data_IF_264359746483
#
_entry.id   IF_264359746483
#
_cell.length_a   1.000
_cell.length_b   1.000
_cell.length_c   1.000
_cell.angle_alpha   90.00
_cell.angle_beta   90.00
_cell.angle_gamma   90.00
#
_symmetry.space_group_name_H-M   'P 1'
#
loop_
_entity.id
_entity.type
_entity.pdbx_description
1 polymer ?
#
# COMPACT_ATOMS: atom_id res chain seq x y z
N UNK A 1 -17.19 11.00 -16.81
CA UNK A 1 -17.75 9.91 -16.37
C UNK A 1 -17.60 8.32 -16.53
N UNK A 2 -17.04 8.48 -17.47
CA UNK A 2 -16.49 7.13 -18.14
C UNK A 2 -15.98 6.41 -17.28
N UNK A 3 -14.43 7.14 -16.91
CA UNK A 3 -13.23 6.75 -16.16
C UNK A 3 -14.00 6.53 -14.91
N UNK A 4 -15.13 7.12 -14.17
CA UNK A 4 -15.85 6.67 -12.99
C UNK A 4 -16.79 5.53 -13.20
N UNK A 5 -17.41 5.30 -14.61
CA UNK A 5 -18.55 4.33 -14.83
C UNK A 5 -17.49 2.80 -15.05
N UNK A 6 -16.32 3.28 -15.72
CA UNK A 6 -15.53 1.77 -15.61
C UNK A 6 -14.78 1.59 -14.45
N UNK A 7 -14.46 2.29 -13.62
CA UNK A 7 -13.98 2.01 -12.09
C UNK A 7 -15.01 1.49 -11.42
N UNK A 8 -16.09 1.80 -11.31
CA UNK A 8 -17.53 0.91 -10.77
C UNK A 8 -17.58 0.08 -11.17
N UNK A 9 -17.66 -0.48 -12.49
CA UNK A 9 -18.09 -1.74 -13.17
C UNK A 9 -17.21 -2.90 -13.00
N UNK A 10 -15.77 -2.19 -12.43
CA UNK A 10 -15.32 -3.17 -11.93
C UNK A 10 -15.26 -3.43 -10.43
N UNK A 11 -15.31 -4.94 -9.85
CA UNK A 11 -15.63 -5.39 -8.73
C UNK A 11 -14.02 -4.91 -7.77
N UNK A 12 -13.08 -4.64 -8.10
CA UNK A 12 -11.78 -4.38 -7.11
C UNK A 12 -12.14 -2.81 -7.35
N UNK A 13 -12.91 -1.86 -7.65
CA UNK A 13 -12.91 -0.62 -7.76
C UNK A 13 -14.28 -0.86 -6.44
N UNK A 14 -15.22 -1.07 -6.90
CA UNK A 14 -16.20 -1.96 -6.05
C UNK A 14 -15.47 -1.66 -4.46
N UNK A 15 -14.35 -2.53 -3.94
CA UNK A 15 -13.63 -3.01 -3.05
C UNK A 15 -13.11 -1.31 -2.29
N UNK A 16 -12.14 -0.97 -3.37
CA UNK A 16 -11.80 0.29 -3.31
C UNK A 16 -12.15 1.55 -2.67
N UNK A 17 -13.46 1.43 -3.26
CA UNK A 17 -14.24 2.66 -2.90
C UNK A 17 -15.28 2.48 -1.52
N UNK A 18 -15.07 1.04 -1.13
CA UNK A 18 -15.56 0.78 0.20
C UNK A 18 -14.33 0.63 1.41
N UNK A 19 -13.50 0.35 1.20
CA UNK A 19 -12.47 0.44 1.84
C UNK A 19 -12.15 1.97 2.54
N UNK A 20 -12.20 2.91 1.21
CA UNK A 20 -12.07 4.44 1.40
C UNK A 20 -13.37 4.71 2.49
N UNK A 21 -14.53 4.22 2.13
CA UNK A 21 -15.43 4.97 3.44
C UNK A 21 -15.16 3.96 4.28
N UNK A 22 -14.45 2.95 4.58
CA UNK A 22 -14.58 2.20 6.06
C UNK A 22 -13.24 2.79 6.67
N UNK A 23 -12.11 3.39 6.30
CA UNK A 23 -11.11 4.27 6.97
C UNK A 23 -11.55 5.46 6.96
N UNK A 24 -12.50 6.15 6.02
CA UNK A 24 -12.96 7.59 6.46
C UNK A 24 -13.84 7.19 7.31
N UNK A 25 -14.40 6.32 7.79
CA UNK A 25 -15.63 6.37 9.32
C UNK A 25 -14.66 6.74 9.93
N UNK A 26 -13.64 5.30 10.10
CA UNK A 26 -12.27 4.82 11.29
C UNK A 26 -11.90 6.53 11.51
N UNK A 27 -11.12 7.32 10.81
CA UNK A 27 -10.63 8.72 10.79
C UNK A 27 -11.74 9.80 11.60
N UNK A 28 -12.77 9.76 10.71
CA UNK A 28 -13.76 10.71 11.20
C UNK A 28 -14.38 9.98 12.90
N UNK A 29 -14.59 8.68 13.33
CA UNK A 29 -14.96 8.32 14.94
C UNK A 29 -13.45 8.95 15.28
N UNK A 30 -12.63 8.54 15.04
CA UNK A 30 -11.26 9.18 15.78
C UNK A 30 -10.98 10.43 16.01
N UNK A 31 -11.53 11.56 15.78
CA UNK A 31 -11.75 12.78 15.69
C UNK A 31 -12.89 13.65 16.25
N UNK A 32 -14.25 12.52 16.35
CA UNK A 32 -14.98 13.08 17.06
C UNK A 32 -14.89 12.15 18.37
N UNK A 33 -14.59 11.00 18.56
CA UNK A 33 -14.59 10.63 19.81
C UNK A 33 -14.28 11.28 20.94
N UNK A 34 -13.81 12.46 21.43
CA UNK A 34 -13.32 13.25 22.20
C UNK A 34 -14.17 14.04 22.86
N UNK A 35 -15.55 14.52 21.45
CA UNK A 35 -16.61 15.06 21.80
C UNK A 35 -17.45 14.60 22.48
N UNK A 36 -17.88 14.88 23.56
CA UNK A 36 -19.52 14.49 24.24
C UNK A 36 -20.43 14.35 23.67
N UNK A 37 -21.16 15.57 22.59
CA UNK A 37 -22.34 16.24 21.81
C UNK A 37 -22.26 14.91 20.76
N UNK A 38 -21.41 14.02 20.70
CA UNK A 38 -21.35 13.00 19.01
C UNK A 38 -21.17 12.11 19.15
N UNK A 39 -21.48 11.09 20.42
CA UNK A 39 -21.89 9.78 20.53
C UNK A 39 -22.92 9.01 19.77
N UNK A 40 -23.83 9.52 19.24
CA UNK A 40 -24.66 8.91 18.59
C UNK A 40 -24.29 9.13 17.08
N UNK A 41 -23.37 9.54 16.65
CA UNK A 41 -22.73 10.13 15.05
C UNK A 41 -21.62 8.99 15.49
N UNK A 42 -21.01 8.87 16.13
CA UNK A 42 -19.66 8.03 16.72
C UNK A 42 -20.76 6.59 16.47
N UNK A 43 -22.02 6.18 17.54
CA UNK A 43 -22.31 4.52 16.97
C UNK A 43 -22.45 4.85 15.82
N UNK A 44 -23.36 5.76 14.58
CA UNK A 44 -23.68 5.36 13.64
C UNK A 44 -22.31 5.50 12.21
N UNK A 45 -21.38 5.74 12.53
CA UNK A 45 -20.25 5.66 11.94
C UNK A 45 -19.45 4.20 12.14
N UNK A 46 -19.62 3.53 13.41
CA UNK A 46 -19.00 2.74 13.82
C UNK A 46 -20.31 1.41 13.21
N UNK A 47 -21.05 1.00 13.14
CA UNK A 47 -22.38 0.39 12.43
C UNK A 47 -22.00 0.65 10.83
N UNK A 48 -21.68 1.97 10.32
CA UNK A 48 -21.36 1.90 8.66
C UNK A 48 -20.16 1.47 8.76
N UNK A 49 -19.26 1.63 9.33
CA UNK A 49 -17.51 1.01 9.11
C UNK A 49 -18.16 -0.65 9.35
N UNK A 50 -18.58 -1.23 10.23
CA UNK A 50 -18.78 -2.77 10.40
C UNK A 50 -19.53 -3.27 8.84
N UNK A 51 -20.58 -2.96 8.86
CA UNK A 51 -21.46 -3.23 7.66
C UNK A 51 -20.51 -2.69 6.02
N UNK A 52 -20.07 -1.96 5.83
CA UNK A 52 -18.80 -1.72 4.47
C UNK A 52 -17.90 -2.74 4.83
N UNK A 53 -16.85 -2.95 6.42
CA UNK A 53 -16.16 -4.48 6.28
C UNK A 53 -16.46 -5.54 5.90
N UNK A 54 -17.46 -5.60 6.43
CA UNK A 54 -18.60 -7.28 6.13
C UNK A 54 -18.87 -7.43 4.17
N UNK A 55 -19.11 -6.46 3.46
CA UNK A 55 -18.76 -6.05 2.43
C UNK A 55 -18.05 -6.13 1.73
N UNK A 56 -16.94 -5.52 1.93
CA UNK A 56 -15.55 -5.98 0.93
C UNK A 56 -15.15 -7.38 1.61
N UNK A 57 -15.52 -7.96 2.45
CA UNK A 57 -14.99 -9.65 2.33
C UNK A 57 -15.58 -10.32 1.10
N UNK A 58 -16.70 -9.87 0.86
CA UNK A 58 -17.84 -10.07 -0.66
C UNK A 58 -16.64 -10.07 -1.88
N UNK A 59 -16.48 -8.40 -2.03
CA UNK A 59 -15.66 -8.53 -3.11
C UNK A 59 -14.33 -9.31 -3.19
N UNK A 60 -13.94 -9.39 -2.01
CA UNK A 60 -12.17 -10.45 -2.09
C UNK A 60 -12.41 -11.53 -2.09
N UNK A 61 -13.85 -12.24 -2.11
CA UNK A 61 -13.85 -13.73 -2.53
C UNK A 61 -13.00 -13.79 -4.72
N UNK A 62 -12.33 -14.78 -4.57
CA UNK A 62 -11.84 -14.89 -5.83
C UNK A 62 -10.59 -14.19 -5.92
N UNK A 63 -10.24 -13.15 -5.25
CA UNK A 63 -8.76 -12.76 -5.22
C UNK A 63 -7.49 -13.42 -5.24
N UNK A 64 -8.04 -15.16 -4.64
CA UNK A 64 -6.75 -16.08 -4.46
C UNK A 64 -6.36 -16.18 -5.70
N UNK A 65 -7.27 -16.59 -6.97
CA UNK A 65 -7.14 -16.40 -8.16
C UNK A 65 -6.26 -15.44 -8.73
N UNK A 66 -6.56 -14.13 -8.23
CA UNK A 66 -5.37 -12.97 -8.94
C UNK A 66 -4.09 -13.01 -8.24
N UNK A 67 -4.06 -13.56 -7.21
CA UNK A 67 -2.94 -13.89 -6.52
C UNK A 67 -1.84 -14.97 -7.07
N UNK A 68 -2.81 -15.98 -7.25
CA UNK A 68 -1.76 -16.68 -7.99
C UNK A 68 -1.69 -16.64 -9.43
N UNK A 69 -2.17 -16.09 -10.27
CA UNK A 69 -2.00 -15.55 -11.46
C UNK A 69 -0.84 -14.52 -11.40
N UNK A 70 -0.69 -13.28 -10.58
CA UNK A 70 -0.03 -12.59 -9.93
C UNK A 70 1.55 -13.33 -9.69
N UNK A 71 1.58 -14.26 -8.92
CA UNK A 71 2.88 -15.57 -8.48
C UNK A 71 3.47 -15.68 -9.89
N UNK A 72 2.70 -16.34 -10.88
CA UNK A 72 3.01 -16.66 -12.00
C UNK A 72 3.53 -15.67 -13.02
N UNK A 73 3.33 -15.04 -13.29
CA UNK A 73 3.84 -13.47 -13.83
C UNK A 73 5.03 -12.80 -13.20
N UNK A 74 5.30 -12.96 -11.78
CA UNK A 74 6.28 -12.77 -11.11
C UNK A 74 7.42 -13.41 -11.83
N UNK A 75 7.13 -14.87 -11.48
CA UNK A 75 8.26 -15.97 -12.15
C UNK A 75 9.29 -15.13 -13.73
N UNK A 76 8.32 -14.81 -14.51
CA UNK A 76 8.44 -14.25 -15.75
C UNK A 76 9.86 -12.62 -15.50
N UNK A 77 9.80 -12.44 -15.05
CA UNK A 77 10.25 -10.97 -14.59
C UNK A 77 11.87 -10.88 -14.48
N UNK A 78 12.64 -10.28 -15.60
CA UNK A 78 14.05 -10.79 -15.77
C UNK A 78 15.03 -10.33 -14.55
N UNK A 79 14.55 -9.45 -14.08
CA UNK A 79 15.47 -9.00 -12.70
C UNK A 79 15.47 -9.94 -11.47
N UNK A 80 16.60 -10.64 -11.08
CA UNK A 80 16.53 -11.38 -10.09
C UNK A 80 16.04 -10.95 -8.74
N UNK A 81 16.31 -9.82 -8.24
CA UNK A 81 16.05 -8.99 -6.96
C UNK A 81 14.18 -8.91 -6.92
N UNK A 82 13.75 -7.84 -8.10
CA UNK A 82 12.38 -8.24 -8.54
C UNK A 82 11.65 -9.17 -8.37
N UNK A 83 11.93 -10.29 -8.74
CA UNK A 83 10.99 -11.48 -9.17
C UNK A 83 10.99 -12.44 -7.67
N UNK A 84 12.06 -12.45 -6.97
CA UNK A 84 12.40 -13.17 -5.90
C UNK A 84 11.19 -12.33 -4.78
N UNK A 85 11.13 -10.75 -4.93
CA UNK A 85 10.46 -10.30 -3.91
C UNK A 85 9.00 -10.62 -4.69
N UNK A 86 8.92 -10.58 -5.39
CA UNK A 86 7.32 -10.14 -6.20
C UNK A 86 7.10 -11.32 -5.92
N UNK A 87 7.43 -12.82 -6.10
CA UNK A 87 7.17 -13.77 -6.24
C UNK A 87 6.73 -14.44 -5.02
N UNK A 88 7.54 -14.14 -3.35
CA UNK A 88 7.37 -14.30 -2.60
C UNK A 88 6.19 -13.56 -1.59
N UNK A 89 6.35 -11.85 -2.33
CA UNK A 89 5.30 -11.51 -1.84
C UNK A 89 3.57 -11.74 -2.20
N UNK A 90 3.84 -11.93 -3.88
CA UNK A 90 2.49 -12.90 -3.97
C UNK A 90 2.36 -14.29 -3.28
N UNK A 91 3.10 -14.75 -3.03
CA UNK A 91 3.01 -16.27 -2.46
C UNK A 91 2.43 -16.18 -1.07
N UNK A 92 2.98 -15.03 -0.36
CA UNK A 92 2.23 -14.87 0.91
C UNK A 92 0.72 -14.37 0.69
N UNK A 93 0.26 -13.04 -0.51
CA UNK A 93 -0.89 -12.65 -0.65
C UNK A 93 -2.14 -14.20 -1.14
N UNK A 94 -1.22 -14.86 -1.75
CA UNK A 94 -2.08 -16.25 -1.81
C UNK A 94 -2.63 -16.99 -0.16
N UNK A 95 -1.59 -17.21 0.59
CA UNK A 95 -1.94 -17.50 1.53
C UNK A 95 -2.77 -16.76 2.83
N UNK A 96 -3.08 -15.09 2.56
CA UNK A 96 -3.76 -14.27 2.73
C UNK A 96 -5.35 -14.32 2.75
N UNK A 97 -5.13 -14.43 1.32
CA UNK A 97 -6.68 -14.78 0.74
C UNK A 97 -7.12 -15.78 0.72
N UNK A 98 -6.96 -17.14 1.14
CA UNK A 98 -6.98 -18.37 1.35
C UNK A 98 -7.40 -18.25 3.14
N UNK A 99 -6.76 -17.61 4.33
CA UNK A 99 -7.23 -17.06 5.37
C UNK A 99 -8.76 -16.44 5.68
N UNK A 100 -8.48 -15.41 4.66
CA UNK A 100 -9.62 -14.40 4.65
C UNK A 100 -11.06 -15.24 3.95
N UNK A 101 -10.52 -16.18 3.46
CA UNK A 101 -11.94 -16.97 2.55
C UNK A 101 -12.26 -17.70 3.52
N UNK A 102 -11.50 -18.59 4.45
CA UNK A 102 -11.90 -19.46 5.69
C UNK A 102 -12.31 -18.20 7.22
N UNK A 103 -12.47 -17.05 6.82
CA UNK A 103 -12.53 -15.99 8.24
C UNK A 103 -14.03 -16.26 7.50
N UNK A 104 -14.14 -15.60 6.31
CA UNK A 104 -15.55 -15.60 5.98
C UNK A 104 -16.74 -16.40 5.74
N UNK A 105 -16.02 -17.72 5.83
CA UNK A 105 -16.96 -18.80 5.76
C UNK A 105 -17.43 -18.88 6.60
N UNK A 106 -16.73 -19.09 8.01
CA UNK A 106 -16.62 -18.66 9.39
C UNK A 106 -18.10 -17.69 9.77
N UNK A 107 -17.66 -16.44 9.43
CA UNK A 107 -18.19 -15.66 9.24
C UNK A 107 -20.10 -15.80 8.44
N UNK A 108 -20.31 -16.57 8.43
CA UNK A 108 -21.61 -17.43 7.57
C UNK A 108 -21.96 -18.43 8.26
N UNK A 109 -21.21 -19.06 8.96
CA UNK A 109 -21.73 -19.66 10.06
C UNK A 109 -22.06 -21.13 9.47
N UNK A 110 -20.97 -21.20 8.24
CA UNK A 110 -20.88 -23.15 7.60
C UNK A 110 -20.13 -23.58 8.49
N UNK A 111 -18.94 -22.62 9.35
CA UNK A 111 -18.15 -23.58 10.14
C UNK A 111 -18.01 -23.09 11.17
N UNK A 112 -18.11 -23.64 12.53
CA UNK A 112 -18.23 -23.44 13.75
C UNK A 112 -17.50 -23.55 14.65
N UNK A 113 -16.64 -24.24 14.23
CA UNK A 113 -15.37 -25.06 15.43
C UNK A 113 -13.65 -24.26 15.05
N UNK A 114 -14.05 -23.16 14.13
CA UNK A 114 -12.42 -22.82 13.78
C UNK A 114 -12.16 -21.10 14.56
N UNK A 115 -10.83 -21.60 14.95
CA UNK A 115 -10.20 -20.32 16.21
C UNK A 115 -10.29 -19.51 15.47
N UNK A 116 -10.72 -18.80 15.50
CA UNK A 116 -11.07 -16.93 14.69
C UNK A 116 -9.91 -15.90 15.01
N UNK A 117 -9.25 -15.95 16.32
CA UNK A 117 -8.20 -15.22 16.21
C UNK A 117 -6.65 -15.76 16.06
N UNK A 118 -6.41 -17.07 15.76
CA UNK A 118 -5.49 -17.71 15.39
C UNK A 118 -5.57 -17.69 13.26
N UNK A 119 -6.26 -17.69 12.86
CA UNK A 119 -6.19 -17.30 11.31
C UNK A 119 -6.31 -15.98 11.30
N UNK A 120 -7.10 -14.60 12.11
CA UNK A 120 -7.00 -13.56 11.79
C UNK A 120 -5.24 -12.83 11.82
N UNK A 121 -4.46 -13.70 12.90
CA UNK A 121 -3.37 -13.78 13.09
C UNK A 121 -2.77 -13.97 12.08
N UNK A 122 -2.38 -15.24 11.50
CA UNK A 122 -2.01 -15.98 10.45
C UNK A 122 -2.26 -14.87 9.04
N UNK A 123 -3.64 -14.95 8.66
CA UNK A 123 -3.57 -13.64 7.70
C UNK A 123 -3.22 -12.18 8.10
N UNK A 124 -2.75 -11.44 8.97
CA UNK A 124 -2.09 -10.39 9.39
C UNK A 124 -0.81 -10.45 9.12
N UNK A 125 -0.07 -11.77 9.46
CA UNK A 125 1.20 -11.76 9.11
C UNK A 125 1.52 -12.32 7.79
N UNK A 126 1.08 -12.99 6.95
CA UNK A 126 1.27 -13.37 5.98
C UNK A 126 1.19 -11.77 4.99
N UNK A 127 -0.15 -11.09 5.51
CA UNK A 127 -0.20 -9.66 4.60
C UNK A 127 0.71 -9.09 4.74
N UNK A 128 0.97 -8.91 6.14
CA UNK A 128 2.53 -8.42 6.76
C UNK A 128 3.94 -8.23 5.67
N UNK A 129 4.03 -9.86 5.84
CA UNK A 129 5.46 -10.23 5.07
C UNK A 129 5.33 -9.93 3.67
N UNK A 130 3.82 -9.98 2.91
CA UNK A 130 3.45 -9.59 1.21
C UNK A 130 3.78 -7.83 1.35
N UNK A 131 3.59 -7.19 2.63
CA UNK A 131 4.02 -5.70 2.49
C UNK A 131 5.33 -5.12 2.25
N UNK A 132 5.72 -5.88 3.30
CA UNK A 132 7.37 -5.47 3.39
C UNK A 132 8.25 -6.10 2.21
N UNK A 133 8.03 -7.24 1.71
CA UNK A 133 8.36 -7.57 0.59
C UNK A 133 8.44 -6.62 -0.13
N UNK A 134 6.84 -6.25 -0.56
CA UNK A 134 6.76 -5.21 -1.98
C UNK A 134 7.79 -3.65 -1.35
N UNK A 135 7.76 -3.15 -0.29
CA UNK A 135 8.81 -2.03 0.47
C UNK A 135 10.08 -2.32 -0.06
N UNK A 136 10.72 -3.59 0.25
CA UNK A 136 11.84 -4.01 -0.17
C UNK A 136 12.12 -4.31 -1.79
N UNK A 137 11.24 -4.32 -2.34
CA UNK A 137 11.12 -4.41 -4.15
C UNK A 137 10.94 -2.55 -4.47
N UNK A 138 10.80 -1.99 -4.18
CA UNK A 138 10.43 -0.21 -4.31
C UNK A 138 11.47 0.25 -4.08
N UNK A 139 11.73 0.14 -2.43
CA UNK A 139 13.61 0.86 -2.17
C UNK A 139 14.35 0.13 -2.82
N UNK A 140 14.19 -1.15 -3.53
CA UNK A 140 15.75 -1.35 -4.84
C UNK A 140 15.22 -0.79 -6.34
N UNK A 141 14.36 -0.55 -6.67
CA UNK A 141 13.79 -0.09 -7.61
C UNK A 141 14.20 1.68 -7.62
N UNK A 142 13.78 2.57 -6.66
CA UNK A 142 14.10 3.80 -6.40
C UNK A 142 15.44 3.64 -6.22
N UNK A 143 16.66 3.12 -5.38
CA UNK A 143 17.75 3.09 -5.57
C UNK A 143 18.14 2.89 -7.10
N UNK A 144 18.08 1.94 -7.85
CA UNK A 144 18.33 1.98 -9.38
C UNK A 144 18.18 3.18 -10.05
N UNK A 145 16.88 3.92 -9.96
CA UNK A 145 16.29 4.88 -10.47
C UNK A 145 17.27 6.37 -10.30
N UNK A 146 17.53 5.68 -8.71
CA UNK A 146 17.99 7.05 -8.63
C UNK A 146 19.96 7.09 -9.03
N UNK A 147 20.57 6.11 -9.11
CA UNK A 147 22.04 6.14 -9.64
C UNK A 147 21.26 6.13 -11.21
N UNK A 148 20.26 5.97 -12.12
CA UNK A 148 20.30 6.48 -13.49
C UNK A 148 20.44 7.77 -13.66
N UNK A 149 19.29 8.68 -12.58
CA UNK A 149 19.69 10.25 -12.71
C UNK A 149 20.63 10.88 -12.30
N UNK A 150 21.41 10.11 -11.50
CA UNK A 150 23.10 10.86 -10.55
C UNK A 150 24.02 10.35 -11.97
N UNK A 151 23.81 9.49 -12.68
CA UNK A 151 24.51 9.06 -14.05
C UNK A 151 24.51 10.24 -15.04
N UNK A 152 23.30 10.17 -15.07
CA UNK A 152 22.74 11.67 -16.08
C UNK A 152 23.08 12.98 -15.94
N UNK A 153 23.22 13.40 -14.71
CA UNK A 153 23.42 14.80 -14.23
C UNK A 153 25.22 14.76 -14.30
N UNK A 154 25.60 13.81 -13.66
CA UNK A 154 27.28 13.49 -14.02
C UNK A 154 27.63 13.99 -15.20
N UNK A 155 27.24 13.14 -16.49
CA UNK A 155 27.05 13.31 -17.75
C UNK A 155 27.04 14.72 -18.02
N UNK A 156 25.94 15.22 -17.45
CA UNK A 156 25.27 16.91 -18.09
C UNK A 156 26.53 18.11 -17.93
N UNK A 157 26.68 17.50 -16.43
CA UNK A 157 27.84 17.93 -15.80
C UNK A 157 29.16 18.41 -16.64
N UNK A 158 29.30 17.15 -16.79
CA UNK A 158 31.38 17.46 -17.99
C UNK A 158 30.38 18.00 -19.22
N UNK A 159 29.47 18.30 -19.72
CA UNK A 159 29.57 18.59 -20.67
C UNK A 159 29.28 20.15 -20.49
N UNK A 160 29.16 20.98 -19.71
CA UNK A 160 29.82 22.37 -19.27
C UNK A 160 30.87 22.98 -18.63
N UNK A 161 31.20 23.57 -19.51
CA UNK A 161 32.87 24.34 -18.74
C UNK A 161 32.38 24.77 -17.38
N UNK A 162 32.69 24.35 -16.22
CA UNK A 162 33.17 24.91 -14.89
C UNK A 162 33.85 25.51 -14.08
N UNK A 163 33.12 27.09 -13.64
CA UNK A 163 34.10 27.86 -13.29
C UNK A 163 34.11 27.38 -11.58
N UNK A 164 35.22 27.11 -10.92
CA UNK A 164 34.98 26.64 -9.90
C UNK A 164 35.03 27.59 -8.45
N UNK A 165 34.54 27.22 -7.92
CA UNK A 165 34.26 27.63 -6.64
C UNK A 165 33.70 26.37 -5.22
N UNK A 166 34.47 26.12 -4.85
CA UNK A 166 34.28 25.17 -3.59
C UNK A 166 33.41 25.25 -2.19
N UNK A 167 32.96 24.59 -1.80
CA UNK A 167 32.18 24.64 -0.14
C UNK A 167 32.94 24.23 0.51
N UNK A 168 32.70 25.30 2.03
CA UNK A 168 33.19 24.85 3.52
C UNK A 168 32.90 23.56 3.70
N UNK A 169 33.52 22.91 4.72
CA UNK A 169 33.56 21.28 5.59
C UNK A 169 32.48 21.62 6.31
N UNK A 170 31.83 21.94 6.65
CA UNK A 170 30.64 22.52 7.92
C UNK A 170 29.34 21.98 7.30
N UNK A 171 29.38 21.85 6.94
CA UNK A 171 27.36 22.00 6.17
C UNK A 171 27.50 20.46 5.12
N UNK A 172 28.25 19.95 4.83
CA UNK A 172 28.34 18.63 4.44
C UNK A 172 27.30 17.23 4.53
N UNK A 173 26.93 17.30 6.06
CA UNK A 173 25.86 16.14 6.09
C UNK A 173 24.38 16.54 5.70
N UNK A 174 24.16 17.67 5.84
CA UNK A 174 23.36 18.80 5.61
C UNK A 174 22.93 19.07 3.89
N UNK A 175 24.00 19.27 3.40
CA UNK A 175 24.10 18.88 1.87
C UNK A 175 23.95 17.78 0.95
N UNK A 176 24.83 16.67 2.11
CA UNK A 176 24.33 15.61 1.35
C UNK A 176 22.82 14.77 1.75
N UNK A 177 22.59 15.61 3.09
CA UNK A 177 20.55 14.72 2.68
C UNK A 177 19.76 15.14 2.41
N UNK A 178 20.09 16.85 1.78
CA UNK A 178 19.08 17.61 0.87
C UNK A 178 19.34 17.23 -0.41
N UNK A 179 20.79 16.59 -1.53
CA UNK A 179 21.01 16.23 -2.13
C UNK A 179 20.23 14.71 -2.42
N UNK A 180 20.53 13.79 -1.37
CA UNK A 180 20.00 13.47 -1.38
C UNK A 180 18.03 12.77 -1.97
N UNK A 181 17.85 14.07 -0.92
CA UNK A 181 15.99 14.14 -0.83
C UNK A 181 15.48 14.38 -2.44
N UNK A 182 16.95 15.22 -2.85
CA UNK A 182 16.49 15.85 -4.23
C UNK A 182 16.54 14.93 -5.35
N UNK A 183 17.61 14.09 -5.17
CA UNK A 183 17.55 13.07 -6.31
C UNK A 183 16.21 12.10 -6.10
N UNK A 184 15.97 11.55 -5.00
CA UNK A 184 14.95 10.91 -4.58
C UNK A 184 13.68 11.36 -4.86
N UNK A 185 13.57 12.47 -4.44
CA UNK A 185 12.22 13.29 -5.53
C UNK A 185 12.29 13.33 -6.86
N UNK A 186 13.51 13.63 -7.35
CA UNK A 186 13.18 13.73 -8.70
C UNK A 186 13.22 12.43 -9.74
N UNK A 187 13.93 11.14 -8.90
CA UNK A 187 13.72 9.97 -9.42
C UNK A 187 11.88 9.40 -9.20
N UNK A 188 11.61 9.77 -8.06
CA UNK A 188 9.65 9.39 -7.75
C UNK A 188 9.33 10.29 -8.55
N UNK A 189 9.61 11.65 -9.56
CA UNK A 189 8.76 12.44 -10.13
C UNK A 189 8.61 11.47 -11.68
N UNK A 190 9.79 11.28 -11.80
CA UNK A 190 10.10 10.54 -13.05
C UNK A 190 9.31 9.22 -12.99
N UNK A 191 9.22 8.61 -12.08
CA UNK A 191 8.17 7.44 -11.81
C UNK A 191 7.39 7.63 -11.54
N UNK A 192 6.31 8.12 -11.74
CA UNK A 192 4.90 8.23 -10.89
C UNK A 192 3.97 6.79 -10.32
N UNK A 193 3.75 5.90 -11.11
CA UNK A 193 3.91 4.27 -10.49
C UNK A 193 4.41 4.12 -9.12
N UNK A 194 5.35 3.97 -9.39
CA UNK A 194 6.74 3.20 -8.45
C UNK A 194 6.61 4.47 -7.28
N UNK A 195 6.12 5.61 -7.00
CA UNK A 195 6.14 6.53 -6.21
C UNK A 195 4.68 6.20 -5.49
N UNK A 196 3.57 6.13 -6.23
CA UNK A 196 2.46 5.77 -6.15
C UNK A 196 2.19 4.71 -5.32
N UNK A 197 2.77 3.22 -5.70
CA UNK A 197 2.85 1.56 -4.55
C UNK A 197 3.48 1.77 -3.65
N UNK A 198 4.73 2.80 -3.76
CA UNK A 198 5.83 3.21 -2.46
C UNK A 198 5.06 3.61 -1.35
N UNK A 199 3.94 4.71 -1.22
CA UNK A 199 3.37 5.50 -0.28
C UNK A 199 2.24 4.93 0.10
N UNK A 200 1.61 3.78 -0.96
CA UNK A 200 0.23 2.71 -0.51
C UNK A 200 0.98 1.58 0.01
N UNK A 201 1.90 1.41 -0.03
CA UNK A 201 2.27 0.16 0.52
C UNK A 201 2.71 0.43 2.42
N UNK A 202 3.77 1.73 1.82
CA UNK A 202 3.69 1.93 3.28
C UNK A 202 2.75 2.88 4.25
N UNK A 203 1.57 3.03 3.67
CA UNK A 203 0.46 3.47 4.28
C UNK A 203 -0.49 2.03 4.92
N UNK A 204 -0.04 0.76 4.17
CA UNK A 204 -1.42 -0.50 4.24
C UNK A 204 -0.33 -1.05 5.34
N UNK A 205 0.97 -0.78 5.28
CA UNK A 205 1.91 -1.67 6.02
C UNK A 205 1.52 -1.44 7.98
N UNK A 206 0.20 -0.03 7.82
CA UNK A 206 0.60 0.25 9.39
C UNK A 206 -0.63 -1.00 10.10
N UNK A 207 -1.96 -1.11 9.59
CA UNK A 207 -2.57 -2.17 9.57
C UNK A 207 -2.57 -3.89 10.12
N UNK A 208 -1.49 -4.23 9.39
CA UNK A 208 -0.73 -5.30 9.98
C UNK A 208 0.08 -5.39 11.23
N UNK A 209 0.55 -4.40 11.56
CA UNK A 209 1.97 -4.14 12.33
C UNK A 209 1.01 -3.48 13.51
N UNK A 210 -0.68 -3.27 14.10
CA UNK A 210 -1.06 -2.97 15.02
C UNK A 210 -1.94 -4.52 15.07
N UNK A 211 -2.40 -5.21 14.00
CA UNK A 211 -3.46 -6.39 14.06
C UNK A 211 -2.27 -7.11 14.92
N UNK A 212 -0.83 -7.05 14.40
CA UNK A 212 0.37 -8.25 15.46
C UNK A 212 0.67 -7.31 16.29
N UNK A 213 0.01 -6.51 16.94
CA UNK A 213 0.71 -5.75 18.52
C UNK A 213 2.34 -5.66 18.12
N UNK A 214 3.26 -5.40 16.85
CA UNK A 214 4.75 -5.09 16.89
C UNK A 214 4.43 -3.60 17.04
N UNK A 215 3.62 -3.01 16.24
CA UNK A 215 3.41 -1.21 16.66
C UNK A 215 2.55 -0.54 16.65
N UNK A 216 1.76 -0.42 18.26
CA UNK A 216 0.54 -0.09 18.66
C UNK A 216 0.09 1.39 17.81
N UNK A 217 -0.67 1.88 16.70
CA UNK A 217 -0.88 2.84 15.96
C UNK A 217 -2.10 3.68 16.35
N UNK A 218 -2.53 4.72 16.63
CA UNK A 218 -3.61 5.39 17.51
C UNK A 218 -4.66 5.09 15.72
N UNK A 219 -5.85 4.66 15.68
CA UNK A 219 -7.22 4.38 15.33
C UNK A 219 -6.55 5.66 13.92
N UNK A 220 -6.89 6.83 14.31
CA UNK A 220 -6.78 7.66 13.48
C UNK A 220 -5.75 7.90 12.24
N UNK A 221 -4.22 7.65 12.47
CA UNK A 221 -2.95 7.42 11.52
C UNK A 221 -3.45 5.92 11.19
N UNK A 222 -3.88 5.06 11.50
CA UNK A 222 -4.38 3.85 10.66
C UNK A 222 -5.72 3.81 9.70
N UNK A 223 -6.54 4.98 10.05
CA UNK A 223 -7.71 5.94 9.62
C UNK A 223 -7.00 6.50 8.37
N UNK A 224 -6.39 7.03 8.61
CA UNK A 224 -5.54 8.62 7.45
C UNK A 224 -4.52 7.29 6.45
N UNK A 225 -4.22 6.33 6.65
CA UNK A 225 -2.81 5.83 5.77
C UNK A 225 -4.02 4.85 5.16
N UNK A 226 -4.90 4.28 5.17
CA UNK A 226 -5.81 3.50 4.24
C UNK A 226 -7.18 4.29 3.79
N UNK A 227 -7.47 5.40 4.25
CA UNK A 227 -7.85 6.53 3.17
C UNK A 227 -6.75 6.66 2.48
N UNK A 228 -5.89 7.38 2.44
CA UNK A 228 -4.39 7.34 1.27
C UNK A 228 -4.24 6.14 0.69
N UNK A 229 -4.04 5.33 0.81
CA UNK A 229 -3.83 3.83 0.06
C UNK A 229 -5.21 3.47 -0.76
N UNK A 230 -6.28 3.72 -0.24
CA UNK A 230 -7.37 3.64 -1.10
C UNK A 230 -7.96 4.39 -2.33
N UNK A 231 -7.57 5.40 -1.86
CA UNK A 231 -7.25 6.64 -2.90
C UNK A 231 -6.83 6.70 -3.96
N UNK A 232 -5.40 6.50 -3.61
CA UNK A 232 -4.20 5.99 -4.61
C UNK A 232 -4.78 4.65 -5.19
N UNK A 233 -4.85 3.17 -5.16
CA UNK A 233 -5.90 2.46 -5.36
C UNK A 233 -7.06 2.74 -6.29
N UNK A 234 -7.50 3.79 -5.59
CA UNK A 234 -9.01 3.95 -7.38
C UNK A 234 -8.31 4.73 -8.16
N UNK A 235 -7.08 5.30 -8.44
CA UNK A 235 -6.08 6.26 -9.03
C UNK A 235 -5.63 5.05 -9.87
N UNK A 236 -5.10 4.51 -9.48
CA UNK A 236 -4.68 3.27 -10.05
C UNK A 236 -5.40 2.56 -10.92
N UNK A 237 -6.58 2.01 -10.51
CA UNK A 237 -7.53 0.89 -11.62
C UNK A 237 -8.04 2.60 -12.27
N UNK A 238 -8.34 3.29 -12.21
CA UNK A 238 -9.34 4.04 -13.01
C UNK A 238 -8.30 4.41 -13.74
N UNK A 239 -6.67 4.72 -14.04
CA UNK A 239 -5.47 5.42 -15.10
C UNK A 239 -4.61 3.90 -15.04
N UNK A 240 -4.95 2.91 -15.99
CA UNK A 240 -3.96 1.60 -15.65
C UNK A 240 -2.58 1.93 -16.14
N UNK A 241 -2.77 3.09 -16.76
CA UNK A 241 -1.00 3.77 -17.17
C UNK A 241 -0.10 4.37 -15.96
N UNK A 242 -0.95 4.62 -14.65
CA UNK A 242 -0.07 4.61 -13.39
C UNK A 242 -0.57 3.44 -12.75
N UNK A 243 -0.39 2.26 -13.24
CA UNK A 243 0.11 0.84 -12.27
C UNK A 243 1.09 0.38 -12.76
N UNK A 244 2.37 0.33 -11.33
CA UNK A 244 3.21 -0.01 -11.81
C UNK A 244 3.84 -1.61 -12.37
N UNK A 245 3.57 -2.01 -13.50
CA UNK A 245 3.84 -2.89 -14.46
C UNK A 245 5.04 -3.34 -14.05
N UNK A 246 5.06 -4.91 -13.31
CA UNK A 246 6.46 -5.55 -12.76
C UNK A 246 6.48 -7.06 -13.75
#
# INVERSE_FOLDING_TARGET
MDAFTRFTNQTQGRDRLFRAIQYTCMLLRYLLEPKADREKVVMKLKKLESSVSTGRKWFRLGNVVHAVQATQQSILVSDLVPRFCLTIANLNRVIYFVCDTILWVRSVGLISDINKEKWRKLAARHYYYSLLLNIIRDVYEISLQMEQVAQEKAKREKSMPQNHLGPCVADEETEWLQSFLLLLFRSLRKHPPLLLDTVKNLCDILNPLDQLAIYKSNSGIIGLGGLLSSLIGMITVAYPQMKLRT
#
